data_IF_765474761571
#
_entry.id   IF_765474761571
#
_cell.length_a   1.000
_cell.length_b   1.000
_cell.length_c   1.000
_cell.angle_alpha   90.00
_cell.angle_beta   90.00
_cell.angle_gamma   90.00
#
_symmetry.space_group_name_H-M   'P 1'
#
loop_
_entity.id
_entity.type
_entity.pdbx_description
1 polymer ?
#
# COMPACT_ATOMS: atom_id res chain seq x y z
N UNK A 1 11.30 0.62 -9.25
CA UNK A 1 10.50 1.48 -7.79
C UNK A 1 10.59 2.69 -7.58
N UNK A 2 12.01 3.09 -8.09
CA UNK A 2 12.15 5.11 -7.89
C UNK A 2 11.77 5.71 -8.79
N UNK A 3 11.03 5.44 -10.20
CA UNK A 3 10.56 6.15 -11.12
C UNK A 3 8.95 6.57 -10.89
N UNK A 4 8.24 5.24 -10.42
CA UNK A 4 6.90 5.70 -10.14
C UNK A 4 6.16 6.64 -9.26
N UNK A 5 7.02 5.68 -7.42
CA UNK A 5 6.74 7.10 -6.67
C UNK A 5 6.74 8.62 -7.12
N UNK A 6 8.22 8.98 -7.74
CA UNK A 6 8.47 10.08 -7.51
C UNK A 6 7.85 11.01 -9.11
N UNK A 7 7.46 10.05 -9.91
CA UNK A 7 6.64 10.84 -11.23
C UNK A 7 5.22 11.17 -10.29
N UNK A 8 4.97 10.45 -9.65
CA UNK A 8 3.48 10.68 -8.94
C UNK A 8 3.85 11.82 -8.11
N UNK A 9 4.47 12.18 -7.53
CA UNK A 9 5.04 13.50 -6.61
C UNK A 9 5.18 14.76 -7.57
N UNK A 10 5.91 14.41 -9.03
CA UNK A 10 6.01 15.41 -9.87
C UNK A 10 4.64 16.07 -10.63
N UNK A 11 3.93 14.97 -10.89
CA UNK A 11 2.89 15.46 -11.59
C UNK A 11 2.02 16.45 -10.53
N UNK A 12 1.54 16.68 -9.09
CA UNK A 12 0.74 17.03 -8.75
C UNK A 12 1.17 18.67 -8.18
N UNK A 13 2.35 18.81 -8.55
CA UNK A 13 3.24 20.18 -8.38
C UNK A 13 3.08 20.88 -9.78
N UNK A 14 2.20 20.26 -10.45
CA UNK A 14 2.06 21.35 -11.96
C UNK A 14 0.51 22.22 -12.01
N UNK A 15 -0.01 22.26 -11.03
CA UNK A 15 -1.05 22.95 -11.19
C UNK A 15 -0.84 24.69 -10.37
N UNK A 16 -0.12 25.10 -12.03
CA UNK A 16 -0.18 26.66 -12.02
C UNK A 16 -0.48 27.22 -10.68
N UNK A 17 -0.54 27.58 -9.79
CA UNK A 17 -0.63 28.63 -8.74
C UNK A 17 -0.73 30.03 -9.32
N UNK A 18 -2.09 30.28 -9.71
CA UNK A 18 -2.98 31.50 -10.22
C UNK A 18 -3.30 32.30 -8.80
N UNK A 19 -1.57 32.56 -8.58
CA UNK A 19 -2.02 33.94 -7.20
C UNK A 19 -2.89 34.72 -7.42
N UNK A 20 -4.36 34.53 -6.09
CA UNK A 20 -5.57 35.69 -6.32
C UNK A 20 -4.86 36.70 -5.68
N UNK A 21 -5.26 37.67 -6.26
CA UNK A 21 -5.15 39.42 -5.10
C UNK A 21 -5.59 39.12 -3.88
N UNK A 22 -5.32 37.78 -3.05
CA UNK A 22 -5.94 37.64 -1.87
C UNK A 22 -5.46 37.04 -0.99
N UNK A 23 -4.19 37.23 0.34
CA UNK A 23 -3.33 36.42 0.43
C UNK A 23 -4.10 35.58 1.27
N UNK A 24 -5.19 35.40 1.72
CA UNK A 24 -5.80 34.24 2.72
C UNK A 24 -6.45 33.50 1.43
N UNK A 25 -6.55 33.10 0.21
CA UNK A 25 -7.07 32.46 -0.81
C UNK A 25 -5.28 32.10 -1.38
N UNK A 26 -4.59 32.73 -1.18
CA UNK A 26 -2.89 32.10 -2.03
C UNK A 26 -2.41 31.33 -0.12
N UNK A 27 -3.25 31.83 0.88
CA UNK A 27 -2.59 30.90 1.60
C UNK A 27 -3.23 29.90 1.95
N UNK A 28 -4.85 29.50 1.71
CA UNK A 28 -5.26 28.46 1.47
C UNK A 28 -4.94 27.45 -0.07
N UNK A 29 -4.76 28.20 -1.12
CA UNK A 29 -4.17 27.00 -2.44
C UNK A 29 -2.58 26.92 -1.86
N UNK A 30 -2.17 26.96 -1.09
CA UNK A 30 -0.77 26.85 -0.76
C UNK A 30 -1.02 25.52 0.27
N UNK A 31 -2.13 25.89 0.96
CA UNK A 31 -2.70 24.97 2.24
C UNK A 31 -2.48 23.34 1.58
N UNK A 32 -3.65 23.90 0.40
CA UNK A 32 -3.90 22.76 0.44
C UNK A 32 -2.65 21.97 -0.95
N UNK A 33 -2.47 22.82 -1.69
CA UNK A 33 -1.27 22.02 -3.06
C UNK A 33 -0.87 21.21 -2.16
N UNK A 34 -0.34 21.46 -1.00
CA UNK A 34 0.99 20.22 -0.31
C UNK A 34 0.17 19.11 0.52
N UNK A 35 -1.20 19.22 1.14
CA UNK A 35 -1.55 18.26 1.38
C UNK A 35 -2.46 17.75 0.36
N UNK A 36 -2.98 17.76 -0.67
CA UNK A 36 -2.83 17.17 -1.86
C UNK A 36 -2.19 16.17 -2.54
N UNK A 37 -0.31 16.57 -2.23
CA UNK A 37 0.41 15.74 -2.44
C UNK A 37 0.62 14.95 -1.47
N UNK A 38 0.31 15.26 -0.27
CA UNK A 38 0.23 13.99 0.69
C UNK A 38 -0.80 13.17 0.64
N UNK A 39 -2.04 12.73 0.34
CA UNK A 39 -3.08 12.64 0.12
C UNK A 39 -2.99 11.60 -1.23
N UNK A 40 -2.46 12.47 -2.17
CA UNK A 40 -2.06 11.31 -3.47
C UNK A 40 -0.99 10.03 -3.26
N UNK A 41 0.01 10.77 -2.92
CA UNK A 41 0.72 9.61 -2.32
C UNK A 41 0.32 8.25 -1.87
N UNK A 42 -0.54 8.79 -0.70
CA UNK A 42 -1.20 7.56 0.24
C UNK A 42 -2.15 7.18 -0.68
N UNK A 43 -3.18 7.55 -1.64
CA UNK A 43 -4.08 6.98 -2.15
C UNK A 43 -3.23 6.24 -3.46
N UNK A 44 -2.39 6.33 -4.06
CA UNK A 44 -1.49 5.36 -5.04
C UNK A 44 -0.62 4.26 -4.40
N UNK A 45 -0.48 3.98 -3.02
CA UNK A 45 0.13 3.66 -2.29
C UNK A 45 -1.01 2.55 -2.28
N UNK A 46 -2.16 2.82 -1.44
CA UNK A 46 -2.98 2.46 -0.99
C UNK A 46 -3.35 1.07 -2.57
N UNK A 47 -3.67 1.87 -3.56
CA UNK A 47 -4.24 1.46 -4.41
C UNK A 47 -3.39 0.34 -5.25
N UNK A 48 -2.35 0.72 -5.25
CA UNK A 48 -0.75 -0.36 -5.73
C UNK A 48 -0.92 -1.79 -4.62
N UNK A 49 -0.84 -1.31 -3.63
CA UNK A 49 -1.05 -2.15 -2.39
C UNK A 49 -2.50 -3.05 -2.47
N UNK A 50 -3.71 -2.68 -3.30
CA UNK A 50 -4.66 -3.73 -3.47
C UNK A 50 -4.56 -4.19 -4.06
N UNK A 51 -4.00 -3.59 -5.63
CA UNK A 51 -4.32 -4.40 -6.85
C UNK A 51 -3.15 -5.62 -6.78
N UNK A 52 -2.11 -5.32 -6.43
CA UNK A 52 -0.85 -6.42 -6.01
C UNK A 52 -0.82 -7.24 -5.16
N UNK A 53 -1.90 -6.84 -4.04
CA UNK A 53 -2.50 -8.27 -3.30
C UNK A 53 -3.16 -8.91 -3.60
N UNK A 54 -4.39 -8.49 -4.19
CA UNK A 54 -5.47 -9.19 -4.85
C UNK A 54 -4.70 -10.37 -5.93
N UNK A 55 -3.98 -9.52 -6.62
CA UNK A 55 -3.53 -10.85 -7.62
C UNK A 55 -2.53 -11.92 -6.98
N UNK A 56 -1.87 -11.33 -6.10
CA UNK A 56 -0.63 -12.42 -5.29
C UNK A 56 -2.05 -13.56 -4.65
N UNK A 57 -3.22 -12.75 -4.09
CA UNK A 57 -3.92 -13.97 -3.50
C UNK A 57 -5.06 -14.84 -4.69
N UNK A 58 -4.95 -14.21 -5.32
CA UNK A 58 -6.15 -15.09 -6.49
C UNK A 58 -4.74 -16.01 -7.34
N UNK A 59 -3.54 -15.84 -7.86
CA UNK A 59 -2.69 -16.60 -7.96
C UNK A 59 -2.49 -18.41 -6.79
N UNK A 60 -2.78 -17.91 -5.41
CA UNK A 60 -2.62 -18.54 -4.63
C UNK A 60 -3.61 -19.58 -4.31
N UNK A 61 -4.96 -18.68 -4.74
CA UNK A 61 -6.24 -19.38 -4.39
C UNK A 61 -6.47 -20.05 -5.72
N UNK A 62 -6.09 -19.84 -6.90
CA UNK A 62 -5.87 -20.63 -8.29
C UNK A 62 -5.20 -21.86 -8.13
N UNK A 63 -4.38 -22.12 -7.00
CA UNK A 63 -2.98 -23.16 -7.05
C UNK A 63 -3.62 -24.20 -5.95
N UNK A 64 -4.66 -23.71 -5.26
CA UNK A 64 -4.96 -24.53 -4.48
C UNK A 64 -6.46 -24.93 -4.77
N UNK A 65 -7.64 -23.80 -5.62
CA UNK A 65 -8.71 -24.32 -6.31
C UNK A 65 -8.17 -25.26 -7.16
N UNK A 66 -7.01 -25.10 -8.25
CA UNK A 66 -6.79 -26.55 -9.14
C UNK A 66 -6.04 -27.90 -8.30
N UNK A 67 -5.70 -28.38 -7.24
CA UNK A 67 -5.38 -29.16 -6.66
C UNK A 67 -7.20 -29.64 -5.82
N UNK A 68 -7.98 -29.04 -5.73
CA UNK A 68 -9.01 -29.62 -5.47
C UNK A 68 -9.65 -29.64 -6.07
N UNK A 69 -10.24 -29.48 -7.44
CA UNK A 69 -10.72 -29.63 -8.58
C UNK A 69 -9.97 -31.49 -8.92
N UNK A 70 -8.13 -31.90 -9.17
CA UNK A 70 -7.91 -32.84 -9.07
C UNK A 70 -7.98 -33.44 -8.43
N UNK A 71 -7.95 -33.73 -7.21
CA UNK A 71 -9.01 -33.95 -5.87
C UNK A 71 -10.06 -34.87 -6.11
N UNK A 72 -11.19 -34.02 -6.55
CA UNK A 72 -12.73 -34.50 -6.98
C UNK A 72 -12.33 -35.86 -7.49
N UNK A 73 -11.49 -35.79 -9.16
CA UNK A 73 -11.60 -36.94 -9.76
C UNK A 73 -10.76 -37.84 -9.37
N UNK A 74 -9.65 -37.74 -8.15
CA UNK A 74 -8.78 -38.80 -7.45
C UNK A 74 -9.56 -39.74 -6.79
N UNK A 75 -10.95 -38.73 -5.73
CA UNK A 75 -11.71 -39.73 -4.82
C UNK A 75 -12.24 -41.08 -5.46
N UNK A 76 -12.46 -40.85 -6.85
CA UNK A 76 -13.37 -41.68 -7.61
C UNK A 76 -12.41 -43.06 -7.59
N UNK A 77 -11.43 -42.90 -7.79
CA UNK A 77 -10.27 -44.45 -7.45
C UNK A 77 -10.00 -44.45 -6.30
N UNK A 78 -9.69 -43.75 -5.32
CA UNK A 78 -9.44 -44.09 -3.91
C UNK A 78 -10.22 -45.43 -3.51
N UNK A 79 -9.17 -46.69 -2.63
CA UNK A 79 -10.20 -47.63 -1.73
C UNK A 79 -10.29 -46.96 -0.41
N UNK A 80 -9.49 -46.21 0.58
CA UNK A 80 -9.55 -46.04 1.60
C UNK A 80 -10.26 -44.96 2.20
N UNK A 81 -10.78 -44.77 1.27
CA UNK A 81 -11.58 -43.14 1.08
C UNK A 81 -12.38 -43.22 2.54
N UNK A 82 -12.57 -41.93 3.43
CA UNK A 82 -13.45 -41.24 4.22
C UNK A 82 -14.13 -40.24 4.44
N UNK A 83 -14.47 -39.90 4.93
CA UNK A 83 -15.34 -38.12 5.40
C UNK A 83 -14.21 -37.41 5.94
N UNK A 84 -13.52 -38.08 7.44
CA UNK A 84 -12.65 -37.63 8.10
C UNK A 84 -11.21 -37.69 7.34
N UNK A 85 -10.89 -38.15 6.28
CA UNK A 85 -9.43 -38.19 5.61
C UNK A 85 -9.95 -37.01 4.36
N UNK A 86 -11.10 -36.71 3.90
CA UNK A 86 -11.09 -35.83 2.78
C UNK A 86 -11.61 -33.91 4.08
N UNK A 87 -12.09 -34.52 4.85
CA UNK A 87 -11.82 -33.01 5.86
C UNK A 87 -11.03 -32.54 6.29
N UNK A 88 -9.73 -33.17 6.68
CA UNK A 88 -8.36 -32.79 7.25
C UNK A 88 -7.76 -32.72 6.25
N UNK A 89 -7.98 -32.99 4.51
CA UNK A 89 -7.30 -32.29 3.43
C UNK A 89 -7.71 -30.73 3.18
N UNK A 90 -9.33 -30.95 3.17
CA UNK A 90 -9.95 -29.73 2.80
C UNK A 90 -9.04 -28.81 3.72
N UNK A 91 -9.26 -29.14 5.34
CA UNK A 91 -8.62 -27.88 6.26
C UNK A 91 -7.01 -27.65 5.91
N UNK A 92 -5.95 -29.03 5.33
CA UNK A 92 -5.10 -28.50 5.47
C UNK A 92 -4.66 -27.40 4.17
N UNK A 93 -5.36 -27.94 2.88
CA UNK A 93 -5.64 -26.84 1.55
C UNK A 93 -5.78 -25.86 2.04
N UNK A 94 -6.86 -25.41 2.67
CA UNK A 94 -7.30 -24.00 3.83
C UNK A 94 -6.09 -23.60 3.89
N UNK A 95 -5.73 -24.17 5.26
CA UNK A 95 -4.28 -23.38 5.64
C UNK A 95 -3.10 -23.57 5.05
N UNK A 96 -2.67 -24.00 3.87
CA UNK A 96 -1.98 -23.41 2.78
C UNK A 96 -2.49 -22.14 2.50
N UNK A 97 -3.84 -21.62 2.03
CA UNK A 97 -3.91 -20.47 1.41
C UNK A 97 -4.07 -19.31 2.37
N UNK A 98 -4.44 -19.77 3.59
CA UNK A 98 -4.75 -18.81 5.27
C UNK A 98 -3.21 -18.35 5.11
N UNK A 99 -1.80 -18.83 5.02
CA UNK A 99 -0.55 -18.42 5.40
C UNK A 99 -0.19 -17.38 4.06
N UNK A 100 -0.41 -17.61 3.06
CA UNK A 100 -0.59 -15.93 1.76
C UNK A 100 -1.18 -14.88 2.84
N UNK A 101 -2.55 -15.25 2.61
CA UNK A 101 -3.73 -14.22 2.99
C UNK A 101 -2.73 -13.60 4.39
N UNK A 102 -2.50 -14.20 5.71
CA UNK A 102 -1.74 -13.90 7.02
C UNK A 102 -0.62 -12.82 6.61
N UNK A 103 0.23 -13.14 5.52
CA UNK A 103 1.33 -12.63 5.28
C UNK A 103 1.31 -11.25 4.09
N UNK A 104 0.45 -11.62 3.65
CA UNK A 104 0.30 -9.85 3.03
C UNK A 104 -1.03 -9.20 3.80
N UNK A 105 -1.52 -9.61 4.72
CA UNK A 105 -2.38 -8.88 5.97
C UNK A 105 -1.06 -8.22 6.66
N UNK A 106 -0.32 -8.59 7.02
CA UNK A 106 1.40 -8.48 8.02
C UNK A 106 1.98 -7.10 7.16
N UNK A 107 2.20 -7.78 5.77
CA UNK A 107 2.73 -6.60 5.39
C UNK A 107 2.01 -5.24 5.06
N UNK A 108 0.57 -5.12 4.48
CA UNK A 108 -0.09 -4.00 4.64
C UNK A 108 -0.11 -3.72 6.07
N UNK A 109 0.18 -3.95 7.27
CA UNK A 109 0.32 -3.34 8.53
C UNK A 109 1.42 -2.33 8.48
N UNK A 110 2.41 -2.61 7.94
CA UNK A 110 4.01 -2.19 7.85
C UNK A 110 3.61 -1.06 6.99
N UNK A 111 2.84 -1.25 6.01
CA UNK A 111 2.68 -0.06 4.81
C UNK A 111 2.04 0.88 5.78
N UNK A 112 0.81 0.59 6.22
CA UNK A 112 -0.53 1.69 6.77
C UNK A 112 0.63 2.28 8.17
N UNK A 113 1.11 1.88 8.75
CA UNK A 113 2.12 2.36 9.55
C UNK A 113 2.83 3.77 9.09
N UNK A 114 3.71 3.26 8.16
CA UNK A 114 4.30 4.52 7.33
C UNK A 114 3.24 5.31 6.61
N UNK A 115 2.18 4.99 6.87
CA UNK A 115 0.67 6.45 5.82
C UNK A 115 0.55 7.22 7.03
N UNK A 116 0.41 6.11 8.17
CA UNK A 116 -0.31 6.76 9.13
C UNK A 116 1.02 8.13 9.83
N UNK A 117 2.58 7.87 9.38
CA UNK A 117 3.26 8.64 10.23
C UNK A 117 3.59 9.69 9.02
N UNK A 118 3.10 9.61 8.10
CA UNK A 118 2.54 10.31 6.56
C UNK A 118 1.59 11.23 6.97
N UNK A 119 0.51 10.45 7.79
CA UNK A 119 -0.83 11.80 7.76
C UNK A 119 -0.40 12.48 8.82
N UNK A 120 0.04 12.12 9.96
CA UNK A 120 0.38 12.88 10.94
C UNK A 120 1.39 13.97 10.65
N UNK A 121 2.36 14.12 9.84
CA UNK A 121 3.01 14.69 9.19
C UNK A 121 1.96 16.10 8.69
N UNK A 122 0.87 15.40 7.89
CA UNK A 122 0.24 16.16 6.42
C UNK A 122 -0.41 16.97 7.60
N UNK A 123 -1.26 16.67 8.49
CA UNK A 123 -1.86 17.39 9.41
C UNK A 123 -0.73 18.41 10.36
N UNK A 124 0.24 17.63 10.96
CA UNK A 124 0.90 18.78 11.70
C UNK A 124 1.32 20.35 10.69
N UNK A 125 1.89 19.95 9.47
CA UNK A 125 1.82 20.70 8.54
C UNK A 125 1.53 21.81 8.12
N UNK A 126 -0.10 21.54 8.26
CA UNK A 126 -1.57 22.13 8.59
C UNK A 126 -1.17 23.13 9.51
N UNK A 127 -1.02 22.81 10.58
CA UNK A 127 -1.25 23.33 11.81
C UNK A 127 -0.01 24.46 11.78
N UNK A 128 1.24 24.09 10.75
CA UNK A 128 2.38 25.38 11.26
C UNK A 128 2.08 26.07 10.66
N UNK A 129 1.10 26.19 9.24
CA UNK A 129 0.81 27.33 8.22
C UNK A 129 -0.20 28.12 9.21
N UNK A 130 -1.23 27.43 9.64
CA UNK A 130 -1.87 28.14 10.11
C UNK A 130 -1.55 29.09 11.58
N UNK A 131 -0.13 28.75 11.63
CA UNK A 131 0.48 29.20 13.47
C UNK A 131 0.95 30.45 12.64
N UNK A 132 1.67 29.82 11.33
CA UNK A 132 2.27 30.65 10.91
C UNK A 132 1.65 32.44 10.02
N UNK A 133 0.30 32.23 9.36
CA UNK A 133 -0.58 32.46 9.36
C UNK A 133 -1.18 34.12 10.61
N UNK A 134 -1.51 33.47 11.21
CA UNK A 134 -1.66 34.02 12.91
C UNK A 134 -0.74 35.02 13.33
N UNK A 135 0.40 34.98 12.54
CA UNK A 135 1.83 35.37 13.00
C UNK A 135 2.23 36.50 11.89
N UNK A 136 1.83 36.06 10.88
CA UNK A 136 2.20 37.07 9.94
C UNK A 136 1.47 38.38 9.28
N UNK A 137 2.14 39.43 9.74
CA UNK A 137 0.80 41.16 9.14
C UNK A 137 0.99 41.12 8.02
N UNK A 138 0.11 40.57 6.91
CA UNK A 138 -0.52 40.71 6.31
C UNK A 138 -0.51 41.91 5.52
N UNK A 139 -1.23 42.95 6.39
CA UNK A 139 -1.08 44.34 6.16
C UNK A 139 -0.05 45.33 5.73
N UNK A 140 1.06 44.52 6.51
CA UNK A 140 2.46 45.41 6.13
C UNK A 140 3.44 44.53 5.10
N UNK A 141 3.64 42.81 5.09
CA UNK A 141 4.33 42.20 4.68
C UNK A 141 3.77 41.34 3.49
N UNK A 142 2.89 41.87 2.62
CA UNK A 142 1.64 40.97 2.14
C UNK A 142 2.90 41.01 0.64
N UNK A 143 3.85 41.80 -0.12
CA UNK A 143 4.61 41.44 -1.09
C UNK A 143 5.96 40.28 -0.62
N UNK A 144 5.83 39.96 0.61
CA UNK A 144 6.57 38.65 1.34
C UNK A 144 5.98 37.78 1.53
N UNK A 145 4.36 37.79 1.40
CA UNK A 145 3.61 36.42 1.73
C UNK A 145 3.90 35.49 0.97
N UNK A 146 4.15 35.28 -0.24
CA UNK A 146 4.81 33.85 -0.94
C UNK A 146 5.87 33.48 -1.27
N UNK A 147 6.94 34.60 -1.28
CA UNK A 147 8.03 33.35 -0.54
C UNK A 147 8.19 32.96 0.54
N UNK A 148 7.74 33.72 1.74
CA UNK A 148 7.77 33.16 2.74
C UNK A 148 6.78 31.93 3.48
N UNK A 149 5.43 31.41 2.74
CA UNK A 149 5.16 30.56 2.85
C UNK A 149 5.13 29.26 1.64
N UNK A 150 6.14 29.66 0.96
CA UNK A 150 6.62 28.84 -0.30
C UNK A 150 7.82 28.26 0.58
N UNK A 151 8.59 28.42 0.94
CA UNK A 151 9.55 27.88 2.15
C UNK A 151 8.73 26.69 3.34
N UNK A 152 7.54 26.80 3.71
CA UNK A 152 6.98 25.87 4.60
C UNK A 152 6.74 24.46 3.50
N UNK A 153 6.07 24.97 1.51
CA UNK A 153 5.50 23.95 1.33
C UNK A 153 6.83 23.62 0.38
N UNK A 154 8.02 23.90 0.63
CA UNK A 154 9.81 23.63 0.15
C UNK A 154 10.01 22.55 1.89
N UNK A 155 9.75 22.88 2.33
CA UNK A 155 9.88 21.88 3.09
C UNK A 155 9.08 20.59 3.45
N UNK A 156 8.06 20.63 3.21
CA UNK A 156 6.85 20.02 3.16
C UNK A 156 7.02 19.04 1.87
N UNK A 157 7.44 19.22 0.81
CA UNK A 157 8.26 18.70 -0.65
C UNK A 157 9.54 17.91 -0.43
N UNK A 158 10.43 18.56 0.09
CA UNK A 158 11.17 17.89 0.97
C UNK A 158 11.61 16.26 1.36
N UNK A 159 10.41 16.68 2.63
CA UNK A 159 9.88 16.11 3.34
C UNK A 159 9.49 14.89 2.98
N UNK A 160 8.75 14.78 1.81
CA UNK A 160 7.87 14.26 0.90
C UNK A 160 8.50 13.24 0.49
N UNK A 161 9.61 13.88 -0.52
CA UNK A 161 10.43 13.34 -1.53
C UNK A 161 11.60 12.42 -1.10
N UNK A 162 12.20 13.11 0.38
CA UNK A 162 13.53 12.30 0.95
C UNK A 162 13.38 11.55 1.99
N UNK A 163 12.21 11.91 2.76
CA UNK A 163 11.78 10.84 3.95
C UNK A 163 10.81 9.66 3.77
N UNK A 164 9.41 10.15 3.59
CA UNK A 164 8.24 9.18 3.50
C UNK A 164 8.26 8.29 2.07
N UNK A 165 8.52 9.03 0.86
CA UNK A 165 8.93 8.23 -0.13
C UNK A 165 9.31 6.96 0.54
N UNK A 166 11.28 7.10 0.41
CA UNK A 166 11.48 6.12 0.77
C UNK A 166 11.43 5.25 1.66
N UNK A 167 10.74 5.40 2.78
CA UNK A 167 10.29 4.40 3.73
C UNK A 167 8.93 3.43 3.08
N UNK A 168 8.07 4.31 2.23
CA UNK A 168 7.23 3.74 1.68
C UNK A 168 7.06 2.76 0.56
N UNK A 169 8.58 2.98 0.24
CA UNK A 169 9.68 2.14 -1.06
C UNK A 169 9.75 1.11 -0.18
N UNK A 170 10.96 1.20 0.85
CA UNK A 170 11.02 0.30 1.31
C UNK A 170 10.00 -0.42 2.46
N UNK A 171 8.88 -0.28 2.69
CA UNK A 171 7.94 -0.33 3.20
C UNK A 171 6.85 -1.56 2.53
N UNK A 172 6.74 -1.50 1.29
CA UNK A 172 6.21 -1.47 -0.01
C UNK A 172 7.37 -3.30 -0.67
N UNK A 173 8.34 -2.85 -0.68
CA UNK A 173 9.23 -4.33 -0.91
C UNK A 173 8.78 -5.36 -0.67
N UNK A 174 8.43 -5.99 0.53
CA UNK A 174 7.91 -6.97 1.04
C UNK A 174 6.74 -7.51 0.14
N UNK A 175 6.31 -6.45 -0.30
CA UNK A 175 5.06 -6.84 -1.07
C UNK A 175 5.05 -7.79 -2.66
N UNK A 176 6.23 -6.70 -3.15
CA UNK A 176 6.71 -6.90 -4.44
C UNK A 176 7.36 -8.48 -4.35
N UNK A 177 8.25 -8.70 -3.35
CA UNK A 177 8.71 -9.99 -3.17
C UNK A 177 7.41 -11.01 -2.92
N UNK A 178 7.11 -11.06 -2.49
CA UNK A 178 5.72 -11.62 -2.10
C UNK A 178 4.48 -12.05 -3.71
N UNK A 179 4.83 -11.05 -4.62
CA UNK A 179 4.74 -11.39 -5.83
C UNK A 179 4.79 -12.30 -6.26
N UNK A 180 6.46 -12.90 -6.55
CA UNK A 180 6.94 -14.14 -7.03
C UNK A 180 6.69 -15.30 -6.14
N UNK A 181 6.76 -14.73 -4.23
CA UNK A 181 7.52 -16.27 -3.54
C UNK A 181 6.30 -16.42 -3.37
N UNK A 182 5.54 -15.97 -2.90
CA UNK A 182 3.64 -16.63 -2.03
C UNK A 182 3.21 -17.39 -2.74
N UNK A 183 2.93 -17.48 -3.98
CA UNK A 183 2.41 -18.55 -5.34
C UNK A 183 3.35 -19.53 -4.84
N UNK A 184 4.74 -19.87 -5.06
CA UNK A 184 5.85 -20.82 -5.18
C UNK A 184 5.58 -21.11 -3.40
N UNK A 185 5.48 -20.38 -3.09
CA UNK A 185 5.34 -21.45 -1.11
C UNK A 185 4.12 -22.15 -1.10
N UNK A 186 2.72 -21.40 -1.82
CA UNK A 186 1.71 -21.97 -1.51
C UNK A 186 1.60 -23.37 -2.67
N UNK A 187 2.04 -23.36 -3.94
CA UNK A 187 2.44 -24.44 -4.48
C UNK A 187 3.18 -26.01 -3.78
N UNK A 188 4.23 -25.26 -2.97
CA UNK A 188 4.80 -26.44 -2.04
C UNK A 188 3.95 -26.78 -1.67
N UNK A 189 3.00 -26.11 -0.11
CA UNK A 189 2.62 -26.45 0.79
C UNK A 189 1.54 -27.65 -0.15
N UNK A 190 0.79 -27.01 -0.51
CA UNK A 190 -0.39 -27.79 -1.68
C UNK A 190 0.67 -29.46 -2.42
N UNK A 191 1.64 -28.99 -3.22
CA UNK A 191 2.57 -30.28 -3.04
C UNK A 191 2.82 -31.18 -2.08
N UNK A 192 3.16 -30.73 -0.59
CA UNK A 192 3.19 -31.75 0.57
C UNK A 192 2.50 -32.40 0.81
N UNK A 193 1.10 -32.01 0.83
CA UNK A 193 -0.38 -32.30 0.73
C UNK A 193 -0.64 -32.97 0.29
N UNK A 194 -0.66 -33.45 -1.12
CA UNK A 194 -0.84 -33.92 -2.34
C UNK A 194 -0.30 -35.20 -2.04
N UNK A 195 0.98 -35.15 -1.65
CA UNK A 195 1.66 -36.44 -1.93
C UNK A 195 1.31 -37.01 -0.54
N UNK A 196 1.18 -36.66 0.36
CA UNK A 196 0.60 -37.32 2.12
C UNK A 196 -0.42 -37.80 1.46
N UNK A 197 -1.32 -37.29 0.63
CA UNK A 197 -2.59 -37.91 0.48
C UNK A 197 -2.29 -39.04 -0.75
N UNK A 198 -2.05 -39.02 -1.73
CA UNK A 198 -1.59 -39.99 -2.64
C UNK A 198 -1.13 -41.21 -2.42
N UNK A 199 -0.25 -41.16 -1.13
CA UNK A 199 -0.12 -42.63 -0.23
C UNK A 199 -1.18 -43.45 0.60
N UNK A 200 -2.49 -42.69 0.36
CA UNK A 200 -3.51 -43.18 1.10
C UNK A 200 -4.62 -43.84 -0.17
N UNK A 201 -4.07 -44.03 -1.53
CA UNK A 201 -5.22 -44.48 -2.62
C UNK A 201 -4.94 -45.91 -2.99
#
# INVERSE_FOLDING_TARGET
MNFFLRLIVGSVLLGSVALAQNPLQDAYYIIHSYHRMYEGTKDNVRFYMADTSRNILDDCMEIVASEIESWSNRVATCKNWSPRNTEAIGNALRDCAMQASQTVYNIHNNVYDELEAMQEESVQLQFAVVRHLRNFNILEDYADFVEDFQSVVNVAYDRLEHHFVPRLEDALEPILEAESTLPQQTQTCVNAISRKFRSLC
#
